data_IF_517016156040
#
_entry.id   IF_517016156040
#
_cell.length_a   1.000
_cell.length_b   1.000
_cell.length_c   1.000
_cell.angle_alpha   90.00
_cell.angle_beta   90.00
_cell.angle_gamma   90.00
#
_symmetry.space_group_name_H-M   'P 1'
#
loop_
_entity.id
_entity.type
_entity.pdbx_description
1 polymer ?
#
# COMPACT_ATOMS: atom_id res chain seq x y z
N UNK A 1 -23.69 -11.84 -16.39
CA UNK A 1 -22.80 -11.41 -15.16
C UNK A 1 -22.05 -11.45 -14.70
N UNK A 2 -20.72 -10.78 -14.26
CA UNK A 2 -19.36 -10.05 -14.36
C UNK A 2 -19.30 -11.47 -13.26
N UNK A 3 -17.97 -11.87 -13.73
CA UNK A 3 -17.01 -12.62 -12.98
C UNK A 3 -16.52 -11.97 -11.72
N UNK A 4 -16.46 -12.01 -11.09
CA UNK A 4 -16.94 -11.35 -9.57
C UNK A 4 -15.22 -12.11 -9.15
N UNK A 5 -14.33 -13.11 -9.28
CA UNK A 5 -13.44 -13.73 -9.21
C UNK A 5 -12.30 -13.10 -9.70
N UNK A 6 -12.04 -11.85 -10.70
CA UNK A 6 -11.06 -11.72 -11.66
C UNK A 6 -10.22 -10.91 -11.54
N UNK A 7 -11.23 -10.22 -10.06
CA UNK A 7 -10.33 -8.80 -9.11
C UNK A 7 -9.84 -9.29 -7.86
N UNK A 8 -9.94 -10.14 -7.49
CA UNK A 8 -9.60 -10.91 -6.18
C UNK A 8 -7.97 -10.21 -5.47
N UNK A 9 -7.34 -11.22 -6.87
CA UNK A 9 -5.93 -10.82 -6.31
C UNK A 9 -5.33 -9.47 -7.00
N UNK A 10 -4.02 -9.21 -6.50
CA UNK A 10 -3.53 -7.23 -6.85
C UNK A 10 -3.79 -6.86 -8.12
N UNK A 11 -2.85 -6.21 -8.99
CA UNK A 11 -2.71 -5.74 -10.36
C UNK A 11 -2.56 -7.59 -11.01
N UNK A 12 -3.81 -8.05 -11.44
CA UNK A 12 -4.26 -8.71 -12.53
C UNK A 12 -3.53 -8.53 -13.41
N UNK A 13 -3.21 -9.74 -14.52
CA UNK A 13 -2.50 -9.58 -15.60
C UNK A 13 -3.50 -8.80 -17.00
N UNK A 14 -2.98 -7.52 -17.70
CA UNK A 14 -3.98 -6.72 -18.28
C UNK A 14 -2.96 -7.12 -20.06
N UNK A 15 -3.83 -6.80 -20.76
CA UNK A 15 -2.91 -6.49 -22.18
C UNK A 15 -2.37 -4.89 -22.59
N UNK A 16 -1.38 -4.67 -23.37
CA UNK A 16 -0.99 -3.65 -23.69
C UNK A 16 -1.68 -2.37 -24.65
N UNK A 17 -2.78 -3.38 -24.96
CA UNK A 17 -3.81 -2.26 -25.54
C UNK A 17 -4.48 -1.96 -25.04
N UNK A 18 -5.47 -2.93 -23.71
CA UNK A 18 -6.22 -2.42 -22.64
C UNK A 18 -5.32 -1.18 -22.19
N UNK A 19 -3.78 -1.06 -21.51
CA UNK A 19 -3.00 -0.06 -20.83
C UNK A 19 -3.15 1.10 -22.25
N UNK A 20 -3.12 1.20 -23.42
CA UNK A 20 -3.10 1.88 -24.29
C UNK A 20 -4.82 2.91 -24.23
N UNK A 21 -5.71 2.20 -24.39
CA UNK A 21 -7.06 2.93 -24.37
C UNK A 21 -7.56 3.54 -22.79
N UNK A 22 -6.43 3.22 -21.63
CA UNK A 22 -6.83 3.66 -20.37
C UNK A 22 -5.90 4.90 -20.20
N UNK A 23 -4.68 4.77 -20.57
CA UNK A 23 -4.11 6.07 -20.54
C UNK A 23 -4.93 7.51 -20.86
N UNK A 24 -4.12 8.70 -20.27
CA UNK A 24 -5.07 10.08 -20.98
C UNK A 24 -4.68 10.40 -22.24
N UNK A 25 -5.98 10.86 -22.94
CA UNK A 25 -5.76 11.34 -23.94
C UNK A 25 -5.02 13.18 -23.63
N UNK A 26 -4.60 13.76 -24.89
CA UNK A 26 -4.02 14.93 -25.02
C UNK A 26 -3.11 15.52 -23.00
N UNK A 27 -2.32 14.56 -22.58
CA UNK A 27 -1.53 14.37 -21.71
C UNK A 27 -0.50 15.68 -22.05
N UNK A 28 -0.49 16.28 -20.99
CA UNK A 28 0.83 17.23 -21.15
C UNK A 28 1.51 17.36 -19.92
N UNK A 29 2.99 16.71 -19.41
CA UNK A 29 3.57 16.72 -18.47
C UNK A 29 3.70 18.53 -17.60
N UNK A 30 2.79 19.06 -16.20
CA UNK A 30 3.05 20.00 -15.67
C UNK A 30 4.43 20.47 -15.51
N UNK A 31 5.45 19.72 -15.10
CA UNK A 31 6.87 19.90 -15.24
C UNK A 31 7.52 19.05 -15.99
N UNK A 32 8.97 19.67 -16.16
CA UNK A 32 9.90 19.04 -16.98
C UNK A 32 10.47 17.88 -16.29
N UNK A 33 11.37 16.70 -16.90
CA UNK A 33 11.39 16.16 -15.96
C UNK A 33 12.70 16.35 -15.18
N UNK A 34 13.84 17.12 -14.76
CA UNK A 34 14.40 17.40 -13.98
C UNK A 34 13.79 18.38 -12.93
N UNK A 35 12.72 19.32 -13.25
CA UNK A 35 12.10 19.90 -12.27
C UNK A 35 10.93 19.36 -11.59
N UNK A 36 10.65 18.14 -11.89
CA UNK A 36 9.64 16.77 -11.17
C UNK A 36 10.42 16.07 -10.24
N UNK A 37 11.57 16.18 -10.58
CA UNK A 37 12.41 15.66 -9.92
C UNK A 37 12.65 16.44 -8.30
N UNK A 38 12.98 17.36 -8.40
CA UNK A 38 13.28 18.55 -7.69
C UNK A 38 12.19 18.63 -6.66
N UNK A 39 10.37 18.60 -7.05
CA UNK A 39 9.42 18.73 -6.61
C UNK A 39 9.22 17.75 -5.88
N UNK A 40 9.32 16.29 -6.33
CA UNK A 40 9.64 14.86 -5.42
C UNK A 40 10.31 14.84 -4.43
N UNK A 41 11.64 15.19 -4.44
CA UNK A 41 12.54 15.27 -3.14
C UNK A 41 12.01 15.87 -2.18
N UNK A 42 11.05 17.35 -2.39
CA UNK A 42 10.52 18.35 -1.34
C UNK A 42 9.12 17.62 -0.93
N UNK A 43 8.70 16.68 -1.84
CA UNK A 43 7.13 16.01 -1.61
C UNK A 43 7.59 14.98 0.02
N UNK A 44 9.07 13.83 -0.80
CA UNK A 44 9.64 13.61 -0.03
C UNK A 44 9.96 13.35 1.71
N UNK A 45 10.52 14.64 1.26
CA UNK A 45 11.40 15.10 2.80
C UNK A 45 10.09 15.75 3.75
N UNK A 46 8.89 16.70 3.18
CA UNK A 46 7.91 16.57 3.84
C UNK A 46 6.80 16.05 4.32
N UNK A 47 6.90 14.76 3.38
CA UNK A 47 5.98 13.39 4.32
C UNK A 47 6.71 12.81 5.05
N UNK A 48 8.11 12.87 5.17
CA UNK A 48 8.77 11.77 6.02
C UNK A 48 9.13 12.25 7.61
N UNK A 49 9.28 13.78 7.50
CA UNK A 49 9.00 15.20 8.77
C UNK A 49 7.66 14.81 9.36
N UNK A 50 6.52 14.93 8.65
CA UNK A 50 5.10 15.24 8.77
C UNK A 50 4.98 13.71 9.52
N UNK A 51 5.42 12.75 8.42
CA UNK A 51 5.31 11.51 9.63
C UNK A 51 5.79 11.48 10.82
N UNK A 52 7.25 11.79 10.72
CA UNK A 52 7.94 11.71 12.13
C UNK A 52 6.99 12.47 13.10
N UNK A 53 6.56 13.77 12.87
CA UNK A 53 6.10 14.67 13.77
C UNK A 53 4.00 13.98 14.10
N UNK A 54 3.69 13.46 12.75
CA UNK A 54 1.97 13.09 13.24
C UNK A 54 2.00 11.85 14.26
N UNK A 55 2.92 10.92 14.04
CA UNK A 55 2.85 9.89 14.15
C UNK A 55 4.41 9.14 15.31
N UNK A 56 4.91 10.28 15.87
CA UNK A 56 6.04 9.81 16.49
C UNK A 56 6.76 9.09 15.98
N UNK A 57 7.20 8.78 14.90
CA UNK A 57 8.04 8.13 14.45
C UNK A 57 9.78 8.36 14.34
N UNK A 58 10.39 7.79 14.20
CA UNK A 58 12.01 7.82 13.94
C UNK A 58 12.03 6.90 12.41
N UNK A 59 13.16 8.10 11.76
CA UNK A 59 14.02 7.47 10.17
C UNK A 59 14.55 6.40 10.79
N UNK A 60 14.34 4.80 10.32
CA UNK A 60 15.56 3.95 10.51
C UNK A 60 15.78 3.45 9.16
N UNK A 61 16.96 2.67 9.38
CA UNK A 61 17.12 1.75 7.85
C UNK A 61 17.08 0.64 7.80
N UNK A 62 16.17 0.12 6.66
CA UNK A 62 15.69 -0.98 6.54
C UNK A 62 16.64 -1.87 5.61
N UNK A 63 16.00 -2.87 6.15
CA UNK A 63 17.02 -4.32 4.99
C UNK A 63 16.11 -4.33 3.50
N UNK A 64 17.00 -4.49 2.51
CA UNK A 64 16.81 -4.67 0.96
C UNK A 64 16.47 -6.44 0.95
N UNK A 65 17.83 -6.88 1.86
CA UNK A 65 18.00 -8.37 1.72
C UNK A 65 17.61 -8.87 3.49
N UNK A 66 17.00 -9.81 3.40
CA UNK A 66 16.51 -11.25 4.26
C UNK A 66 17.19 -12.45 3.81
N UNK A 67 17.23 -13.48 5.42
CA UNK A 67 17.25 -14.47 5.23
C UNK A 67 15.40 -15.26 4.81
N UNK A 68 15.98 -16.10 3.59
CA UNK A 68 14.37 -17.14 3.54
C UNK A 68 13.98 -17.60 4.43
N UNK A 69 14.42 -18.38 5.88
CA UNK A 69 14.11 -18.63 7.03
C UNK A 69 13.78 -17.89 7.85
N UNK A 70 14.12 -16.59 7.56
CA UNK A 70 13.30 -15.56 9.21
C UNK A 70 12.02 -15.49 8.99
N UNK A 71 11.32 -15.47 8.08
CA UNK A 71 9.55 -15.91 8.04
C UNK A 71 9.28 -14.29 7.86
N UNK A 72 10.05 -13.09 7.86
CA UNK A 72 9.92 -11.82 8.03
C UNK A 72 9.97 -11.16 6.45
N UNK A 73 9.98 -11.61 5.54
CA UNK A 73 9.57 -11.20 3.85
C UNK A 73 8.58 -11.53 3.76
N UNK A 74 7.82 -10.29 2.94
CA UNK A 74 6.33 -10.28 2.24
C UNK A 74 5.68 -11.31 1.20
N UNK A 75 4.99 -11.81 1.45
CA UNK A 75 5.10 -12.78 0.19
C UNK A 75 3.76 -12.51 -0.64
N UNK A 76 3.00 -11.47 -0.20
CA UNK A 76 2.24 -10.47 -0.79
C UNK A 76 0.86 -11.51 -0.51
N UNK A 77 0.69 -12.58 -1.92
CA UNK A 77 -0.61 -13.04 -2.19
C UNK A 77 -0.68 -14.35 -1.45
N UNK A 78 -1.49 -14.72 -1.39
CA UNK A 78 -1.90 -16.31 -0.11
C UNK A 78 -2.16 -17.00 -1.41
N UNK A 79 -1.79 -16.92 -2.73
CA UNK A 79 -1.83 -18.25 -4.10
C UNK A 79 -0.54 -18.35 -4.43
N UNK A 80 0.13 -17.63 -3.54
CA UNK A 80 1.57 -17.75 -4.30
C UNK A 80 2.23 -17.39 -5.75
N UNK A 81 1.68 -16.27 -6.22
CA UNK A 81 1.44 -15.90 -7.72
C UNK A 81 2.46 -14.84 -7.85
N UNK A 82 2.76 -14.47 -6.40
CA UNK A 82 4.22 -13.49 -6.49
C UNK A 82 5.59 -13.86 -5.37
N UNK A 83 6.17 -14.08 -6.62
CA UNK A 83 7.45 -14.50 -5.34
C UNK A 83 8.80 -14.02 -5.31
N UNK A 84 9.94 -13.68 -4.05
CA UNK A 84 10.67 -12.88 -4.21
C UNK A 84 12.15 -13.41 -4.70
N UNK A 85 12.91 -12.77 -5.33
CA UNK A 85 14.29 -13.15 -5.38
C UNK A 85 15.00 -13.59 -4.70
N UNK A 86 15.27 -14.98 -4.86
CA UNK A 86 16.15 -15.62 -4.33
C UNK A 86 17.42 -15.97 -4.38
N UNK A 87 18.26 -15.95 -3.67
CA UNK A 87 20.32 -15.67 -3.85
C UNK A 87 20.86 -16.31 -2.70
N UNK A 88 22.01 -17.11 -2.95
CA UNK A 88 23.15 -17.48 -2.39
C UNK A 88 23.80 -16.27 -1.53
N UNK A 89 24.09 -16.08 -0.36
CA UNK A 89 25.08 -15.23 0.63
C UNK A 89 26.32 -15.33 1.33
N UNK A 90 26.99 -14.72 1.50
CA UNK A 90 28.28 -15.37 2.63
C UNK A 90 29.47 -16.50 1.75
N UNK A 91 29.94 -15.78 1.06
CA UNK A 91 30.76 -16.31 0.56
C UNK A 91 32.22 -16.78 1.81
N UNK A 92 32.37 -17.89 1.77
CA UNK A 92 33.37 -18.42 2.88
C UNK A 92 32.43 -19.23 3.78
N UNK A 93 31.54 -19.08 3.66
CA UNK A 93 31.18 -20.29 4.90
C UNK A 93 31.10 -21.61 4.72
N UNK A 94 30.85 -22.34 6.26
CA UNK A 94 30.51 -23.58 5.27
C UNK A 94 29.37 -23.87 4.36
N UNK A 95 28.04 -23.20 4.98
CA UNK A 95 26.36 -23.27 4.21
C UNK A 95 26.41 -21.85 4.07
N UNK A 96 26.24 -21.47 2.99
CA UNK A 96 25.69 -20.32 2.27
C UNK A 96 24.20 -19.99 3.06
N UNK A 97 23.88 -18.45 2.80
CA UNK A 97 22.64 -18.18 3.37
C UNK A 97 22.00 -18.01 2.38
N UNK A 98 20.97 -18.80 2.43
CA UNK A 98 19.09 -18.42 1.47
C UNK A 98 19.03 -17.29 1.67
N UNK A 99 19.53 -16.07 0.67
CA UNK A 99 18.74 -15.12 0.68
C UNK A 99 17.62 -14.73 0.28
N UNK A 100 16.79 -13.54 0.19
CA UNK A 100 15.37 -12.39 -0.25
C UNK A 100 15.99 -11.56 -0.73
N UNK A 101 15.57 -11.04 -2.08
CA UNK A 101 15.52 -9.30 -1.60
C UNK A 101 13.84 -9.27 -1.25
N UNK A 102 13.62 -8.45 -0.86
CA UNK A 102 12.41 -7.80 0.18
C UNK A 102 11.18 -7.63 -0.77
N UNK A 103 10.53 -8.55 -0.93
CA UNK A 103 8.76 -7.46 -1.65
C UNK A 103 8.02 -6.56 -0.99
N UNK A 104 8.39 -6.44 0.38
CA UNK A 104 7.91 -5.83 1.56
C UNK A 104 8.52 -5.71 3.04
N UNK A 105 8.81 -4.70 3.42
CA UNK A 105 9.35 -4.75 5.12
C UNK A 105 7.97 -4.56 5.92
N UNK A 106 6.63 -5.01 5.88
CA UNK A 106 5.77 -5.54 6.26
C UNK A 106 5.71 -5.79 7.87
N UNK A 107 6.15 -7.48 8.07
CA UNK A 107 6.64 -8.12 9.15
C UNK A 107 7.85 -7.69 9.77
N UNK A 108 8.92 -7.08 9.17
CA UNK A 108 10.25 -6.71 9.10
C UNK A 108 9.80 -5.95 10.48
N UNK A 109 9.53 -4.74 10.42
CA UNK A 109 8.91 -3.27 11.05
C UNK A 109 8.45 -3.60 12.40
N UNK A 110 7.73 -5.05 12.54
CA UNK A 110 7.03 -4.84 14.19
C UNK A 110 7.71 -5.86 14.63
N UNK A 111 9.13 -6.47 13.78
CA UNK A 111 10.36 -6.83 14.48
C UNK A 111 11.55 -5.93 15.39
N UNK A 112 11.31 -4.92 14.45
CA UNK A 112 12.06 -3.78 14.53
C UNK A 112 11.73 -3.11 15.76
N UNK A 113 10.06 -2.61 16.14
CA UNK A 113 10.10 -1.95 17.32
C UNK A 113 10.23 -2.57 18.34
N UNK A 114 10.24 -4.12 18.70
CA UNK A 114 11.35 -4.52 20.01
C UNK A 114 12.91 -4.32 19.78
N UNK A 115 13.56 -4.88 18.31
CA UNK A 115 15.14 -4.43 18.32
C UNK A 115 15.37 -3.19 18.66
N UNK A 116 14.75 -2.04 18.23
CA UNK A 116 14.81 -0.06 18.87
C UNK A 116 14.40 0.04 20.04
N UNK A 117 13.79 -0.97 20.94
CA UNK A 117 13.20 -1.07 22.47
C UNK A 117 12.42 0.24 22.26
N UNK A 118 11.12 0.51 20.75
CA UNK A 118 10.43 1.52 21.16
C UNK A 118 9.25 1.36 21.82
N UNK A 119 9.33 2.52 22.77
CA UNK A 119 7.92 2.57 23.61
C UNK A 119 6.80 2.87 23.00
N UNK A 120 5.49 2.73 24.29
CA UNK A 120 4.57 2.49 23.66
C UNK A 120 4.31 3.94 23.13
N UNK A 121 3.44 4.09 21.74
CA UNK A 121 3.42 5.73 21.52
C UNK A 121 4.28 6.29 20.36
N UNK A 122 5.74 5.26 20.63
CA UNK A 122 6.68 5.05 19.53
C UNK A 122 6.70 4.62 18.13
N UNK A 123 7.20 4.70 17.15
CA UNK A 123 7.53 3.88 16.06
C UNK A 123 8.31 4.44 15.19
N UNK A 124 8.48 3.78 14.01
CA UNK A 124 9.65 4.09 12.79
C UNK A 124 9.15 4.16 11.52
N UNK A 125 10.19 4.93 10.56
CA UNK A 125 9.67 5.09 9.21
C UNK A 125 10.50 4.85 8.76
N UNK A 126 10.42 4.27 7.36
CA UNK A 126 11.84 3.86 6.62
C UNK A 126 11.49 4.18 4.95
N UNK A 127 12.63 4.82 4.32
CA UNK A 127 12.74 4.49 2.74
C UNK A 127 12.91 3.19 2.36
N UNK A 128 11.48 2.42 2.09
CA UNK A 128 11.96 0.60 1.90
C UNK A 128 11.43 0.80 0.35
N UNK A 129 12.41 -0.09 -0.06
CA UNK A 129 12.92 0.28 -1.42
C UNK A 129 12.66 -1.71 -1.65
N UNK A 130 11.90 -2.71 -2.61
CA UNK A 130 11.45 -3.55 -3.19
C UNK A 130 11.32 -3.91 -4.55
N UNK A 131 11.76 -4.75 -4.57
CA UNK A 131 11.58 -6.12 -6.00
C UNK A 131 10.47 -6.65 -5.69
N UNK A 132 9.63 -6.99 -7.15
CA UNK A 132 8.07 -7.29 -7.62
C UNK A 132 7.83 -7.68 -8.41
N UNK A 133 9.15 -8.86 -9.00
CA UNK A 133 9.41 -9.56 -10.44
C UNK A 133 8.07 -9.60 -11.04
N UNK A 134 6.96 -10.17 -10.37
CA UNK A 134 6.08 -10.90 -11.34
C UNK A 134 4.71 -9.83 -11.97
N UNK A 135 5.20 -8.95 -11.68
CA UNK A 135 4.24 -7.58 -11.72
C UNK A 135 3.67 -7.41 -13.26
N UNK A 136 2.72 -7.58 -13.96
CA UNK A 136 2.36 -6.61 -14.90
C UNK A 136 2.70 -5.39 -15.28
N UNK A 137 4.08 -4.76 -15.69
CA UNK A 137 4.08 -3.72 -16.10
C UNK A 137 3.31 -2.60 -16.54
N UNK A 138 2.96 -1.71 -16.15
CA UNK A 138 1.61 -0.89 -16.48
C UNK A 138 2.19 1.11 -15.77
N UNK A 139 1.14 1.38 -15.97
CA UNK A 139 0.75 3.12 -15.90
C UNK A 139 0.98 3.24 -13.85
N UNK A 140 0.87 2.40 -13.24
CA UNK A 140 0.74 2.19 -11.87
C UNK A 140 1.38 1.32 -11.12
N UNK A 141 1.44 0.23 -11.77
CA UNK A 141 2.50 -1.16 -10.93
C UNK A 141 4.20 -0.74 -11.78
N UNK A 142 5.30 -1.29 -10.86
CA UNK A 142 6.35 -1.40 -11.62
C UNK A 142 6.88 -2.51 -10.97
N UNK A 143 7.92 -2.93 -11.46
CA UNK A 143 9.13 -3.75 -10.63
C UNK A 143 9.61 -3.70 -9.55
N UNK A 144 10.41 -2.13 -9.67
CA UNK A 144 10.81 -1.64 -8.72
C UNK A 144 9.73 -0.79 -7.65
N UNK A 145 9.33 -1.35 -6.45
CA UNK A 145 8.43 -0.67 -5.38
C UNK A 145 9.18 0.40 -4.14
N UNK A 146 8.90 1.22 -4.25
CA UNK A 146 9.31 2.24 -2.95
C UNK A 146 8.33 2.56 -2.41
N UNK A 147 8.00 2.76 -0.73
CA UNK A 147 7.57 3.10 0.49
C UNK A 147 7.46 3.90 1.55
N UNK A 148 7.07 4.69 1.70
CA UNK A 148 7.42 5.51 3.59
C UNK A 148 6.69 3.81 4.43
N UNK A 149 7.96 3.00 4.40
CA UNK A 149 6.75 2.00 5.05
C UNK A 149 7.34 1.88 6.90
N UNK A 150 6.14 2.14 7.24
CA UNK A 150 5.89 2.57 8.73
C UNK A 150 5.17 1.95 9.66
N UNK A 151 5.80 1.62 11.11
CA UNK A 151 4.98 1.08 12.31
C UNK A 151 4.95 1.91 13.17
N UNK A 152 4.05 1.59 14.65
CA UNK A 152 3.70 2.27 15.67
C UNK A 152 3.82 1.32 16.62
N UNK A 153 4.30 1.43 17.92
CA UNK A 153 3.47 0.79 19.39
C UNK A 153 2.52 0.78 19.73
N UNK A 154 1.74 0.33 19.95
CA UNK A 154 0.27 0.63 20.46
C UNK A 154 -0.18 0.28 21.69
N UNK A 155 -0.78 0.40 22.66
CA UNK A 155 -1.67 -0.70 23.86
C UNK A 155 -2.49 -0.99 23.32
N UNK A 156 -2.97 -2.52 23.98
CA UNK A 156 -4.23 -3.15 23.70
C UNK A 156 -5.40 -2.05 23.75
N UNK A 157 -5.37 -1.30 24.43
CA UNK A 157 -6.79 -0.27 24.29
C UNK A 157 -7.10 1.07 23.06
N UNK A 158 -5.68 1.05 22.27
CA UNK A 158 -6.05 1.31 21.14
C UNK A 158 -5.92 0.29 19.93
N UNK A 159 -6.15 -1.03 20.33
CA UNK A 159 -6.96 -1.75 19.32
C UNK A 159 -8.35 -1.55 18.74
N UNK A 160 -8.66 -0.60 18.47
CA UNK A 160 -10.22 -0.20 18.20
C UNK A 160 -9.90 0.76 16.52
N UNK A 161 -11.50 0.87 16.20
CA UNK A 161 -12.18 1.58 15.20
C UNK A 161 -11.69 3.10 14.82
N UNK A 162 -11.46 3.45 16.35
CA UNK A 162 -11.51 5.21 16.13
C UNK A 162 -10.01 5.48 16.17
N UNK A 163 -9.09 4.83 16.54
CA UNK A 163 -7.86 4.53 16.81
C UNK A 163 -7.31 4.44 15.33
N UNK A 164 -7.79 3.41 14.74
CA UNK A 164 -7.42 3.22 13.50
C UNK A 164 -7.89 4.69 12.86
N UNK A 165 -8.63 4.78 12.30
CA UNK A 165 -9.78 5.71 11.94
C UNK A 165 -8.92 7.76 12.37
N UNK A 166 -8.57 7.88 13.41
CA UNK A 166 -7.48 8.68 13.75
C UNK A 166 -6.08 8.71 13.27
N UNK A 167 -5.14 7.58 13.08
CA UNK A 167 -4.21 7.52 12.32
C UNK A 167 -4.14 7.86 10.90
N UNK A 168 -5.55 7.61 10.48
CA UNK A 168 -5.79 7.29 9.07
C UNK A 168 -5.60 9.14 8.82
N UNK A 169 -6.78 9.56 9.68
CA UNK A 169 -6.68 11.15 9.29
C UNK A 169 -5.74 11.87 9.63
N UNK A 170 -4.62 11.83 10.41
CA UNK A 170 -3.44 12.09 10.52
C UNK A 170 -2.62 11.96 9.01
N UNK A 171 -2.65 10.66 8.51
CA UNK A 171 -1.91 10.54 7.30
C UNK A 171 -2.54 11.14 5.95
N UNK A 172 -3.31 11.15 6.23
CA UNK A 172 -3.93 12.00 5.33
C UNK A 172 -3.81 13.30 4.72
N UNK A 173 -3.92 14.04 6.30
CA UNK A 173 -3.75 15.40 6.53
C UNK A 173 -2.39 15.77 5.78
N UNK A 174 -0.94 14.51 6.53
CA UNK A 174 0.07 14.95 6.14
C UNK A 174 0.32 14.96 4.27
N UNK A 175 -0.11 13.82 3.52
CA UNK A 175 -0.28 13.64 2.23
C UNK A 175 -0.86 14.95 1.67
N UNK A 176 -2.14 15.76 2.03
CA UNK A 176 -2.68 16.42 1.52
C UNK A 176 -1.80 17.95 1.69
N UNK A 177 -1.26 17.90 2.77
CA UNK A 177 -0.67 19.40 3.06
C UNK A 177 1.00 18.97 1.94
N UNK A 178 1.34 17.42 1.89
CA UNK A 178 2.42 17.82 0.94
C UNK A 178 2.05 18.49 -0.26
N UNK A 179 0.77 17.96 -0.55
CA UNK A 179 0.60 18.64 -2.21
C UNK A 179 0.12 19.98 -2.20
N UNK A 180 -0.49 20.42 -1.14
CA UNK A 180 -0.59 21.97 -0.95
C UNK A 180 1.00 22.96 -0.86
N UNK A 181 1.75 22.16 -0.33
CA UNK A 181 2.92 22.84 -0.04
C UNK A 181 3.99 22.50 -1.54
N UNK A 182 4.29 21.60 -2.24
CA UNK A 182 4.29 21.09 -3.61
C UNK A 182 3.70 22.17 -4.87
N UNK A 183 2.62 22.48 -4.47
CA UNK A 183 1.95 23.32 -5.57
C UNK A 183 2.06 25.06 -5.18
N UNK A 184 2.63 25.64 -3.66
CA UNK A 184 2.68 26.79 -3.85
C UNK A 184 4.49 26.68 -4.31
N UNK A 185 5.09 26.03 -4.49
CA UNK A 185 6.83 25.72 -4.39
C UNK A 185 6.69 26.16 -6.40
N UNK A 186 5.70 25.45 -6.99
CA UNK A 186 5.54 24.94 -8.18
C UNK A 186 4.43 25.46 -8.81
N UNK A 187 4.02 26.45 -8.91
CA UNK A 187 2.64 27.04 -9.30
C UNK A 187 2.10 25.97 -10.79
N UNK A 188 3.15 25.39 -11.39
CA UNK A 188 2.32 25.36 -12.91
C UNK A 188 1.35 23.29 -12.38
N UNK A 189 1.77 23.20 -11.16
CA UNK A 189 0.73 21.78 -10.16
C UNK A 189 -0.14 22.55 -9.91
N UNK A 190 -0.44 23.46 -10.05
CA UNK A 190 -1.78 24.25 -9.68
C UNK A 190 -2.82 24.96 -10.75
N UNK A 191 -3.08 23.50 -12.07
CA UNK A 191 -3.53 23.50 -12.80
C UNK A 191 -4.86 23.89 -12.82
N UNK A 192 -5.77 24.51 -13.65
CA UNK A 192 -7.47 24.87 -13.30
C UNK A 192 -7.73 23.47 -13.96
N UNK A 193 -7.23 22.68 -14.94
CA UNK A 193 -7.76 21.54 -15.68
C UNK A 193 -8.03 20.27 -14.29
N UNK A 194 -7.01 20.32 -13.02
CA UNK A 194 -7.59 19.50 -11.95
C UNK A 194 -8.00 20.20 -10.86
N UNK A 195 -9.05 19.18 -10.03
CA UNK A 195 -9.09 19.61 -8.81
C UNK A 195 -8.01 19.49 -7.94
N UNK A 196 -8.65 20.38 -6.87
CA UNK A 196 -7.70 20.53 -5.40
C UNK A 196 -7.63 18.96 -4.73
N UNK A 197 -6.70 19.16 -3.76
CA UNK A 197 -6.93 17.72 -2.75
C UNK A 197 -7.94 17.86 -1.99
N UNK A 198 -8.61 16.57 -1.75
CA UNK A 198 -9.76 16.48 -0.75
C UNK A 198 -9.62 17.13 0.64
N UNK A 199 -10.23 17.79 1.19
CA UNK A 199 -9.77 18.20 2.61
C UNK A 199 -10.00 17.03 3.65
N UNK A 200 -10.39 16.30 3.42
CA UNK A 200 -10.82 15.20 4.44
C UNK A 200 -11.12 14.23 3.55
N UNK A 201 -11.06 13.04 3.86
CA UNK A 201 -11.52 11.56 3.01
C UNK A 201 -12.72 10.82 4.32
N UNK A 202 -13.42 9.92 3.14
CA UNK A 202 -14.35 9.47 3.58
C UNK A 202 -13.87 8.09 3.92
N UNK A 203 -14.95 7.28 5.39
CA UNK A 203 -14.79 5.63 5.61
C UNK A 203 -16.11 5.00 5.37
N UNK A 204 -15.38 3.91 4.60
CA UNK A 204 -16.61 2.74 4.48
C UNK A 204 -15.93 1.50 4.34
N UNK A 205 -16.38 0.92 5.47
CA UNK A 205 -16.54 -0.70 5.40
C UNK A 205 -16.64 -1.44 4.28
N UNK A 206 -15.49 -2.65 3.60
CA UNK A 206 -16.20 -3.58 2.44
C UNK A 206 -17.25 -4.00 2.69
N UNK A 207 -18.23 -4.20 3.66
CA UNK A 207 -19.10 -4.97 3.72
C UNK A 207 -20.34 -3.43 3.19
N UNK A 208 -20.23 -2.32 3.23
CA UNK A 208 -21.13 -1.02 3.25
C UNK A 208 -20.76 -0.89 1.22
N UNK A 209 -19.75 -0.85 0.85
CA UNK A 209 -19.23 -1.23 -0.41
C UNK A 209 -19.70 -1.77 -1.45
N UNK A 210 -19.96 -3.74 -0.70
CA UNK A 210 -20.75 -4.15 -2.00
C UNK A 210 -21.88 -3.93 -1.73
N UNK A 211 -22.89 -3.84 -0.17
CA UNK A 211 -24.23 -3.33 -0.18
C UNK A 211 -25.09 -2.36 -1.18
N UNK A 212 -23.82 -1.07 -1.71
CA UNK A 212 -23.90 0.17 -2.51
C UNK A 212 -23.55 -0.65 -3.94
N UNK A 213 -23.20 -1.42 -4.05
CA UNK A 213 -22.64 -2.20 -5.47
C UNK A 213 -22.55 -3.51 -5.28
N UNK A 214 -23.84 -4.23 -5.29
CA UNK A 214 -23.84 -5.41 -5.18
C UNK A 214 -23.61 -6.30 -6.43
N UNK A 215 -23.63 -6.23 -7.57
CA UNK A 215 -23.56 -6.54 -8.35
C UNK A 215 -22.76 -6.21 -9.38
N UNK A 216 -21.36 -5.31 -9.06
CA UNK A 216 -20.00 -4.86 -9.12
C UNK A 216 -19.00 -5.68 -8.99
N UNK A 217 -17.95 -6.07 -9.73
CA UNK A 217 -16.31 -6.37 -9.02
C UNK A 217 -15.75 -5.46 -8.75
N UNK A 218 -14.74 -6.07 -7.26
CA UNK A 218 -14.38 -4.71 -6.51
C UNK A 218 -13.75 -4.10 -7.34
N UNK A 219 -13.05 -3.68 -8.12
CA UNK A 219 -12.41 -2.39 -9.07
C UNK A 219 -13.55 -1.87 -9.75
N UNK A 220 -14.50 -2.07 -10.04
CA UNK A 220 -15.55 -1.27 -10.75
C UNK A 220 -16.24 -0.28 -9.19
N UNK A 221 -16.45 -1.36 -8.09
CA UNK A 221 -17.00 -0.86 -7.51
C UNK A 221 -16.38 0.48 -6.34
N UNK A 222 -14.94 0.07 -6.03
CA UNK A 222 -13.97 1.22 -5.34
C UNK A 222 -14.05 2.47 -6.94
N UNK A 223 -14.37 1.90 -8.38
CA UNK A 223 -14.30 2.84 -9.41
C UNK A 223 -15.68 4.13 -9.13
N UNK A 224 -16.52 3.67 -8.79
CA UNK A 224 -18.44 4.10 -8.54
C UNK A 224 -18.38 4.96 -7.31
N UNK A 225 -17.41 4.80 -6.12
CA UNK A 225 -17.28 5.08 -4.82
C UNK A 225 -16.64 6.07 -5.10
N UNK A 226 -15.27 6.28 -5.77
CA UNK A 226 -14.70 7.10 -5.95
C UNK A 226 -14.76 8.29 -6.69
N UNK A 227 -15.30 8.32 -7.60
CA UNK A 227 -16.46 9.03 -8.48
C UNK A 227 -17.03 9.91 -7.04
N UNK A 228 -18.21 9.66 -6.27
CA UNK A 228 -18.90 9.90 -5.39
C UNK A 228 -17.82 10.63 -4.52
N UNK A 229 -16.98 10.14 -3.60
CA UNK A 229 -16.19 10.38 -2.44
C UNK A 229 -14.51 10.23 -3.12
N UNK A 230 -14.08 11.63 -3.61
CA UNK A 230 -12.88 11.78 -4.33
C UNK A 230 -11.26 11.54 -3.21
N UNK A 231 -11.31 11.17 -1.89
CA UNK A 231 -10.37 10.35 -0.99
C UNK A 231 -11.56 9.33 -0.18
N UNK A 232 -11.66 7.97 0.01
CA UNK A 232 -11.68 7.40 0.90
C UNK A 232 -10.92 6.47 1.37
N UNK A 233 -11.10 5.80 3.08
CA UNK A 233 -10.46 4.67 3.43
C UNK A 233 -11.42 3.91 3.53
N UNK A 234 -11.03 2.52 2.84
CA UNK A 234 -12.11 1.21 2.61
C UNK A 234 -11.31 0.43 3.88
N UNK A 235 -12.20 -0.04 5.14
CA UNK A 235 -11.97 -0.56 5.95
C UNK A 235 -12.27 -2.14 5.86
N UNK A 236 -11.36 -3.44 6.35
CA UNK A 236 -11.74 -4.34 6.27
C UNK A 236 -11.47 -5.84 5.09
N UNK A 237 -10.26 -5.21 4.47
CA UNK A 237 -9.91 -5.70 3.14
C UNK A 237 -9.15 -7.03 3.63
N UNK A 238 -9.91 -7.83 3.20
CA UNK A 238 -9.72 -9.52 3.29
C UNK A 238 -10.40 -10.34 4.40
N UNK A 239 -11.42 -9.58 4.44
CA UNK A 239 -12.86 -10.47 5.50
C UNK A 239 -13.82 -11.02 4.06
N UNK A 240 -14.28 -12.67 4.06
CA UNK A 240 -14.89 -13.01 3.25
C UNK A 240 -16.45 -12.05 3.34
N UNK A 241 -16.31 -11.27 2.36
CA UNK A 241 -18.22 -10.73 2.37
C UNK A 241 -18.99 -11.47 1.90
N UNK A 242 -20.68 -10.61 2.08
CA UNK A 242 -21.77 -11.80 2.16
C UNK A 242 -21.65 -12.52 0.70
N UNK A 243 -20.80 -12.26 -0.61
CA UNK A 243 -21.10 -12.79 -1.56
C UNK A 243 -20.01 -13.93 -1.91
N UNK A 244 -19.65 -13.97 -0.79
CA UNK A 244 -18.13 -15.08 -0.64
C UNK A 244 -17.08 -15.09 -1.15
N UNK A 245 -16.69 -13.66 -1.28
CA UNK A 245 -15.91 -12.95 -1.94
C UNK A 245 -14.75 -11.97 -0.78
N UNK A 246 -13.97 -12.42 -0.47
CA UNK A 246 -13.13 -10.76 0.31
C UNK A 246 -13.31 -9.91 -0.84
N UNK A 247 -12.91 -8.52 -0.06
CA UNK A 247 -12.48 -7.16 -0.82
C UNK A 247 -11.37 -7.55 -1.98
N UNK A 248 -10.64 -7.71 -1.15
CA UNK A 248 -9.27 -8.29 -1.77
C UNK A 248 -8.48 -9.06 -1.31
N UNK A 249 -8.10 -10.06 -1.85
CA UNK A 249 -7.03 -10.92 -0.99
C UNK A 249 -5.80 -9.96 -0.19
N UNK A 250 -5.95 -10.36 0.92
CA UNK A 250 -4.39 -9.76 2.27
C UNK A 250 -3.79 -10.82 2.35
N UNK A 251 -2.51 -10.34 2.86
CA UNK A 251 -2.04 -11.74 3.93
C UNK A 251 -3.01 -11.70 4.95
N UNK A 252 -2.53 -13.09 6.17
CA UNK A 252 -3.03 -13.70 7.17
C UNK A 252 -2.20 -13.04 8.08
N UNK A 253 -0.83 -12.93 8.35
CA UNK A 253 -0.22 -12.78 9.44
C UNK A 253 0.58 -11.37 10.08
N UNK A 254 0.05 -10.09 9.32
CA UNK A 254 0.36 -9.24 9.71
C UNK A 254 -1.02 -8.19 9.82
N UNK A 255 -1.89 -8.40 9.18
CA UNK A 255 -2.82 -7.69 9.24
C UNK A 255 -3.55 -8.06 9.88
N UNK A 256 -4.95 -6.99 10.89
CA UNK A 256 -6.49 -7.73 11.71
C UNK A 256 -7.11 -7.51 10.86
N UNK A 257 -7.54 -8.62 9.94
CA UNK A 257 -8.75 -7.70 8.87
C UNK A 257 -10.53 -8.60 9.02
N UNK A 258 -10.33 -9.93 10.51
CA UNK A 258 -11.08 -10.60 11.62
C UNK A 258 -11.88 -9.89 12.30
N UNK A 259 -11.36 -8.62 12.73
CA UNK A 259 -11.71 -8.29 14.66
C UNK A 259 -12.91 -7.58 14.21
N UNK A 260 -14.05 -8.41 14.70
CA UNK A 260 -15.80 -7.22 14.59
C UNK A 260 -15.16 -5.67 15.03
N UNK A 261 -15.79 -4.91 14.35
CA UNK A 261 -15.66 -3.72 15.04
C UNK A 261 -16.97 -2.43 15.05
N UNK A 262 -17.76 -2.67 14.24
CA UNK A 262 -19.41 -2.07 14.42
C UNK A 262 -20.44 -2.62 13.95
N UNK A 263 -21.64 -2.76 14.60
CA UNK A 263 -23.13 -2.93 13.65
C UNK A 263 -23.59 -1.83 12.89
N UNK A 264 -24.15 -1.70 11.43
CA UNK A 264 -24.44 -0.42 10.88
C UNK A 264 -25.59 -1.36 10.00
N UNK A 265 -26.91 -0.86 9.88
CA UNK A 265 -27.36 -1.12 9.15
C UNK A 265 -27.90 -3.02 9.51
N UNK A 266 -27.74 -3.29 10.63
CA UNK A 266 -27.95 -4.80 11.01
C UNK A 266 -27.10 -5.41 10.48
N UNK A 267 -25.84 -5.31 10.26
CA UNK A 267 -24.72 -6.14 9.56
C UNK A 267 -23.71 -5.71 10.41
N UNK A 268 -23.00 -6.78 11.15
CA UNK A 268 -21.68 -6.68 11.71
C UNK A 268 -20.68 -6.40 10.47
N UNK A 269 -19.95 -5.44 10.73
CA UNK A 269 -18.84 -5.04 10.07
C UNK A 269 -17.68 -5.53 10.67
N UNK A 270 -16.30 -5.66 9.74
CA UNK A 270 -15.04 -6.25 10.43
C UNK A 270 -14.35 -5.99 9.93
N UNK A 271 -12.79 -5.94 10.73
CA UNK A 271 -11.37 -5.66 10.10
C UNK A 271 -10.65 -4.18 10.88
N UNK A 272 -9.94 -4.39 11.22
CA UNK A 272 -8.80 -3.19 11.70
C UNK A 272 -7.80 -2.53 10.95
N UNK A 273 -8.06 -3.01 9.91
CA UNK A 273 -6.93 -2.51 8.38
C UNK A 273 -8.11 -1.87 7.48
N UNK A 274 -7.54 -0.90 6.11
CA UNK A 274 -7.97 -0.95 5.19
C UNK A 274 -6.60 0.14 4.17
N UNK A 275 -6.98 0.51 3.21
CA UNK A 275 -6.17 1.32 2.07
C UNK A 275 -6.97 2.51 1.98
N UNK A 276 -6.13 3.46 1.57
CA UNK A 276 -6.70 4.96 1.53
C UNK A 276 -6.81 4.50 -0.57
N UNK A 277 -8.00 5.33 -1.50
CA UNK A 277 -7.97 5.28 -2.93
C UNK A 277 -8.35 6.59 -2.90
N UNK A 278 -7.65 7.32 -4.18
CA UNK A 278 -8.62 8.62 -4.29
C UNK A 278 -8.64 8.64 -5.66
N UNK A 279 -9.47 9.52 -6.08
CA UNK A 279 -9.67 9.96 -7.76
C UNK A 279 -8.06 10.36 -8.29
N UNK A 280 -7.47 9.90 -8.97
CA UNK A 280 -6.63 10.56 -9.77
C UNK A 280 -7.25 11.32 -11.01
N UNK A 281 -7.34 12.42 -11.07
CA UNK A 281 -8.21 13.56 -12.01
C UNK A 281 -7.61 13.40 -13.33
N UNK A 282 -5.78 13.11 -13.45
CA UNK A 282 -5.14 12.77 -14.72
C UNK A 282 -5.35 11.54 -15.20
N UNK A 283 -5.36 10.28 -14.52
CA UNK A 283 -5.71 9.08 -15.57
C UNK A 283 -7.49 9.00 -15.30
N UNK A 284 -8.20 9.33 -14.22
CA UNK A 284 -9.67 9.60 -14.21
C UNK A 284 -10.03 7.99 -13.79
N UNK A 285 -9.35 7.63 -12.60
CA UNK A 285 -9.20 6.01 -12.05
C UNK A 285 -9.30 6.29 -10.48
N UNK A 286 -9.67 5.07 -9.87
CA UNK A 286 -9.21 4.69 -8.74
C UNK A 286 -7.74 4.81 -8.63
N UNK A 287 -7.02 5.59 -7.19
CA UNK A 287 -5.49 5.10 -7.28
C UNK A 287 -5.29 5.20 -5.83
N UNK A 288 -4.67 3.96 -5.63
CA UNK A 288 -4.28 3.62 -4.11
C UNK A 288 -3.25 4.07 -4.12
N UNK A 289 -2.96 5.01 -2.65
CA UNK A 289 -2.03 5.01 -2.19
C UNK A 289 -1.23 4.54 -1.02
N UNK A 290 -2.35 3.85 -0.23
CA UNK A 290 -1.26 2.95 0.87
C UNK A 290 -2.14 1.82 1.17
N UNK A 291 -1.63 0.62 2.09
CA UNK A 291 -2.04 -0.02 2.96
C UNK A 291 -1.85 0.15 4.08
N UNK A 292 -2.42 -0.35 4.93
CA UNK A 292 -2.58 -0.04 6.81
C UNK A 292 -3.13 -0.95 7.63
N UNK A 293 -3.08 -1.04 8.49
CA UNK A 293 -4.10 -1.97 9.47
C UNK A 293 -3.12 -1.62 11.06
N UNK A 294 -3.97 -2.27 12.18
CA UNK A 294 -3.88 -2.97 13.70
C UNK A 294 -2.87 -3.97 13.35
N UNK A 295 -2.13 -4.36 13.57
CA UNK A 295 -1.75 -5.51 13.40
C UNK A 295 -1.89 -6.34 14.11
N UNK A 296 -2.26 -7.70 13.46
CA UNK A 296 -3.08 -9.04 14.21
C UNK A 296 -2.13 -9.58 15.69
N UNK A 297 -3.21 -9.64 16.38
CA UNK A 297 -2.84 -10.27 17.69
C UNK A 297 -2.20 -11.94 17.25
N UNK A 298 -1.75 -12.36 18.78
CA UNK A 298 -1.92 -14.08 18.50
C UNK A 298 -3.02 -14.86 17.88
N UNK A 299 -4.26 -14.18 18.64
CA UNK A 299 -5.51 -14.94 18.50
C UNK A 299 -6.54 -14.68 16.96
N UNK A 300 -5.76 -13.26 16.51
CA UNK A 300 -6.04 -13.27 15.13
C UNK A 300 -5.30 -13.69 14.53
N UNK A 301 -4.04 -13.84 14.39
CA UNK A 301 -3.12 -14.25 13.49
C UNK A 301 -3.82 -15.43 13.50
N UNK A 302 -3.79 -16.49 14.57
CA UNK A 302 -3.88 -18.21 14.04
C UNK A 302 -5.20 -18.76 13.78
N UNK A 303 -6.83 -17.65 14.48
CA UNK A 303 -7.73 -18.03 12.83
C UNK A 303 -7.33 -16.87 11.79
N UNK A 304 -6.56 -16.29 11.41
CA UNK A 304 -6.44 -16.08 9.88
C UNK A 304 -5.84 -16.79 9.17
N UNK A 305 -5.04 -17.68 9.58
CA UNK A 305 -3.98 -18.38 9.36
C UNK A 305 -5.15 -20.28 8.73
N UNK A 306 -5.80 -20.09 10.48
CA UNK A 306 -6.88 -21.43 9.80
C UNK A 306 -7.98 -20.80 8.44
N UNK A 307 -8.16 -19.31 8.59
CA UNK A 307 -8.84 -19.05 7.33
C UNK A 307 -8.53 -19.48 5.89
N UNK A 308 -6.82 -19.57 5.99
CA UNK A 308 -5.98 -19.20 4.74
C UNK A 308 -5.53 -20.64 4.67
N UNK A 309 -5.87 -21.41 5.17
CA UNK A 309 -4.75 -22.63 5.21
C UNK A 309 -3.64 -22.33 4.87
N UNK A 310 -3.28 -21.70 5.80
CA UNK A 310 -1.13 -21.40 5.93
C UNK A 310 -0.56 -21.50 7.71
N UNK A 311 -1.40 -22.54 7.83
CA UNK A 311 -1.18 -22.74 9.63
C UNK A 311 0.61 -23.98 9.73
N UNK A 312 1.18 -24.13 8.60
CA UNK A 312 2.16 -23.95 8.38
C UNK A 312 3.19 -22.52 8.86
N UNK A 313 2.95 -21.82 8.39
CA UNK A 313 3.51 -20.36 8.80
C UNK A 313 3.61 -20.14 10.58
N UNK A 314 2.84 -21.12 11.50
CA UNK A 314 3.46 -20.92 12.50
C UNK A 314 4.69 -21.66 13.32
N UNK A 315 5.27 -21.87 12.20
CA UNK A 315 6.77 -22.86 12.72
C UNK A 315 7.66 -21.83 12.35
N UNK A 316 7.40 -20.24 11.58
CA UNK A 316 8.73 -19.46 11.37
C UNK A 316 8.45 -18.31 12.40
N UNK A 317 10.28 -18.56 12.19
CA UNK A 317 10.06 -17.31 13.31
C UNK A 317 9.97 -16.19 13.89
N UNK A 318 9.23 -15.03 12.64
CA UNK A 318 8.45 -13.90 13.17
C UNK A 318 6.79 -14.28 13.58
N UNK A 319 6.24 -15.81 13.18
CA UNK A 319 4.97 -16.15 14.01
C UNK A 319 5.21 -16.64 15.14
N UNK A 320 6.09 -16.79 15.86
CA UNK A 320 6.65 -17.52 16.56
C UNK A 320 6.92 -16.70 17.78
N UNK A 321 7.53 -15.65 17.56
CA UNK A 321 7.50 -14.43 18.33
C UNK A 321 6.38 -12.97 18.53
N UNK A 322 5.32 -13.71 17.63
CA UNK A 322 3.94 -13.22 17.96
C UNK A 322 3.48 -13.87 19.02
N UNK A 323 3.39 -15.38 18.57
CA UNK A 323 2.74 -16.25 19.71
C UNK A 323 3.42 -16.46 21.20
N UNK A 324 4.52 -16.25 21.21
CA UNK A 324 5.27 -15.82 22.42
C UNK A 324 5.42 -14.81 22.95
N UNK A 325 4.56 -13.29 22.51
CA UNK A 325 4.30 -12.06 23.13
C UNK A 325 5.76 -11.57 23.13
N UNK A 326 6.50 -12.08 21.88
CA UNK A 326 8.23 -10.89 22.14
C UNK A 326 8.09 -9.59 20.94
N UNK A 327 7.25 -9.42 20.19
CA UNK A 327 7.03 -8.63 19.93
C UNK A 327 5.99 -8.05 20.16
N UNK A 328 5.79 -6.13 19.74
CA UNK A 328 4.96 -5.52 20.62
C UNK A 328 3.59 -5.60 19.83
N UNK A 329 2.44 -5.25 20.32
CA UNK A 329 1.11 -4.60 19.61
C UNK A 329 1.78 -3.50 18.49
N UNK A 330 1.06 -3.00 17.35
CA UNK A 330 1.04 -2.20 16.72
C UNK A 330 0.45 -2.10 15.63
N UNK A 331 0.21 -0.63 15.29
CA UNK A 331 -0.74 -0.41 14.07
C UNK A 331 0.78 -0.22 13.04
N UNK A 332 0.61 0.03 11.59
CA UNK A 332 1.74 -0.02 11.11
C UNK A 332 0.93 0.15 9.39
N UNK A 333 1.68 0.37 8.24
CA UNK A 333 1.56 0.29 6.81
C UNK A 333 2.35 1.05 5.95
N UNK A 334 2.51 0.86 4.83
CA UNK A 334 3.02 1.13 3.41
C UNK A 334 2.30 2.41 2.59
N UNK A 335 3.48 3.58 1.99
CA UNK A 335 2.50 4.64 1.44
C UNK A 335 3.45 4.44 0.80
N UNK A 336 2.84 4.10 -0.81
CA UNK A 336 3.32 4.29 -1.93
C UNK A 336 4.19 5.39 -2.51
N UNK A 337 5.46 5.61 -2.32
CA UNK A 337 6.17 6.72 -2.96
C UNK A 337 5.67 7.25 -4.68
N UNK A 338 6.52 6.48 -5.39
CA UNK A 338 5.81 6.73 -6.34
C UNK A 338 3.94 7.37 -6.85
N UNK A 339 3.64 6.18 -6.29
CA UNK A 339 2.38 6.29 -6.16
C UNK A 339 1.43 7.80 -5.65
N UNK A 340 2.03 8.08 -4.46
CA UNK A 340 1.81 9.80 -4.20
C UNK A 340 2.29 10.50 -5.10
N UNK A 341 3.67 10.51 -5.34
CA UNK A 341 4.26 11.64 -6.39
C UNK A 341 2.88 11.46 -7.77
N UNK A 342 2.74 10.27 -8.35
CA UNK A 342 2.16 10.34 -9.35
C UNK A 342 0.95 11.59 -8.81
N UNK A 343 0.19 10.64 -7.76
CA UNK A 343 -0.98 11.80 -7.68
C UNK A 343 -0.88 13.19 -7.23
N UNK A 344 0.29 13.86 -6.52
CA UNK A 344 0.70 14.67 -6.01
C UNK A 344 1.28 15.90 -7.06
N UNK A 345 2.17 15.36 -7.92
CA UNK A 345 2.57 15.84 -9.13
C UNK A 345 1.95 16.09 -10.78
N UNK A 346 0.91 15.34 -10.81
CA UNK A 346 -0.26 15.34 -11.30
C UNK A 346 0.37 14.70 -13.04
N UNK A 347 1.03 12.83 -12.47
CA UNK A 347 1.51 12.42 -13.66
C UNK A 347 0.78 11.17 -14.26
N UNK A 348 0.73 10.97 -15.97
CA UNK A 348 -0.41 10.22 -15.95
C UNK A 348 0.78 8.62 -16.10
N UNK A 349 1.88 8.65 -15.50
CA UNK A 349 2.38 7.19 -15.28
C UNK A 349 3.63 7.23 -14.27
N UNK A 350 3.53 6.29 -13.52
CA UNK A 350 4.49 5.81 -12.25
C UNK A 350 5.98 5.94 -12.70
N UNK A 351 6.07 5.32 -14.14
CA UNK A 351 7.82 5.71 -15.00
C UNK A 351 7.80 7.34 -15.00
N UNK A 352 7.05 8.44 -14.51
CA UNK A 352 7.52 9.82 -14.65
C UNK A 352 8.30 10.12 -13.72
N UNK A 353 8.08 9.21 -12.90
CA UNK A 353 8.62 9.32 -11.12
C UNK A 353 9.57 8.67 -10.44
N UNK A 354 9.90 7.69 -11.75
CA UNK A 354 10.77 6.53 -11.23
C UNK A 354 11.11 6.03 -12.31
N UNK A 355 12.54 5.61 -11.55
CA UNK A 355 13.44 4.94 -12.81
C UNK A 355 13.58 3.41 -12.59
N UNK A 356 13.27 2.73 -13.55
CA UNK A 356 12.74 1.23 -13.97
C UNK A 356 12.91 1.25 -15.34
N UNK A 357 12.90 -0.52 -15.12
CA UNK A 357 12.69 -1.18 -16.34
C UNK A 357 11.34 -0.70 -16.80
N UNK A 358 11.17 -0.31 -18.40
CA UNK A 358 10.06 -0.46 -18.50
C UNK A 358 9.85 -1.19 -20.18
N UNK A 359 8.62 -2.08 -20.45
CA UNK A 359 8.56 -3.12 -21.73
C UNK A 359 8.88 -1.50 -23.02
N UNK A 360 9.54 -2.01 -24.05
CA UNK A 360 8.93 -1.29 -25.36
C UNK A 360 7.88 -0.93 -26.03
N UNK A 361 7.04 -1.68 -25.85
CA UNK A 361 5.67 -1.77 -25.92
C UNK A 361 5.32 -0.68 -25.39
N UNK A 362 5.31 -0.46 -24.02
CA UNK A 362 3.92 0.12 -23.44
C UNK A 362 5.01 1.85 -23.54
N UNK A 363 6.22 1.42 -23.57
CA UNK A 363 7.69 2.73 -23.76
C UNK A 363 6.89 3.80 -25.15
N UNK A 364 6.31 3.04 -26.36
CA UNK A 364 6.04 3.53 -27.42
C UNK A 364 3.92 4.08 -27.46
N UNK A 365 3.78 2.98 -26.86
CA UNK A 365 2.26 3.59 -25.99
C UNK A 365 2.47 4.88 -25.28
N UNK A 366 3.38 5.23 -24.26
CA UNK A 366 3.52 6.33 -23.53
C UNK A 366 4.07 7.61 -24.55
N UNK A 367 5.10 7.34 -25.53
CA UNK A 367 5.84 8.16 -26.38
C UNK A 367 4.41 9.17 -27.09
N UNK A 368 3.36 7.80 -27.77
CA UNK A 368 2.34 8.31 -28.36
C UNK A 368 1.73 9.39 -27.78
N UNK A 369 1.19 9.43 -26.37
CA UNK A 369 0.45 9.89 -25.68
C UNK A 369 1.08 11.02 -24.25
N UNK A 370 2.55 11.59 -25.30
CA UNK A 370 2.91 12.82 -24.66
C UNK A 370 3.81 12.10 -22.97
N UNK A 371 3.99 11.32 -22.86
CA UNK A 371 4.07 10.51 -21.50
C UNK A 371 5.96 9.96 -21.74
N UNK A 372 6.29 10.38 -20.91
CA UNK A 372 8.20 10.53 -20.96
C UNK A 372 8.22 9.75 -19.76
N UNK A 373 8.52 8.26 -20.05
CA UNK A 373 9.20 7.37 -18.55
C UNK A 373 10.70 7.67 -18.60
N UNK A 374 10.90 7.27 -16.99
CA UNK A 374 12.35 7.68 -17.22
C UNK A 374 13.45 5.72 -17.06
N UNK A 375 14.51 5.80 -17.24
CA UNK A 375 15.07 4.67 -17.54
C UNK A 375 16.44 5.34 -17.06
#
# INVERSE_FOLDING_TARGET
MYDKKLDLAGPGISTYEAVSKILPEKYEPLLPPLRRMKALYMVKEFIEKGMAEALNLQMVQVPLIVSKDSGVNDYLDRDGSRTPIDFPAGLGLPKRIEAQVVQAATKWKRMALAQFECEVGQGINTDMRAVRKDYFLDHDHSSYVDQWDWEKRIRPEDRNLDYLKDTVRKIWKVIRDAGRMVKQEFPELDDPRYPDFPEELTFFHAEEVLAMYPNLPRKERETQLIKDYPAVFIIGIGWILKDGYPHEMRAADYDDWITPTIEKNGELMHGLNGDILVWNPVTKRRHELTSMGIRVTKDSMKAQLEITNQLDFLDMPYHKAILNDQIPLSIGGGIGQSRTYMYLLRTAHLGEVTVSIWPDELKKICKEKNISVLE
#
